data_IF_044981439998
#
_entry.id   IF_044981439998
#
_cell.length_a   1.000
_cell.length_b   1.000
_cell.length_c   1.000
_cell.angle_alpha   90.00
_cell.angle_beta   90.00
_cell.angle_gamma   90.00
#
_symmetry.space_group_name_H-M   'P 1'
#
loop_
_entity.id
_entity.type
_entity.pdbx_description
1 polymer ?
#
# COMPACT_ATOMS: atom_id res chain seq x y z
N UNK A 1 -45.03 -5.01 1.85
CA UNK A 1 -44.69 -3.97 0.40
C UNK A 1 -43.14 -4.13 0.63
N UNK A 2 -42.75 -3.93 -0.95
CA UNK A 2 -41.74 -3.96 -1.57
C UNK A 2 -40.63 -2.85 -1.63
N UNK A 3 -39.69 -2.06 -0.65
CA UNK A 3 -38.89 -1.04 -0.94
C UNK A 3 -37.88 -1.22 -1.70
N UNK A 4 -37.74 -0.48 -2.43
CA UNK A 4 -35.99 -0.31 -3.50
C UNK A 4 -35.19 0.78 -2.84
N UNK A 5 -34.18 0.71 -2.71
CA UNK A 5 -33.09 1.32 -1.96
C UNK A 5 -32.29 1.96 -3.36
N UNK A 6 -31.62 2.65 -3.90
CA UNK A 6 -30.73 2.53 -4.50
C UNK A 6 -29.37 3.30 -3.75
N UNK A 7 -28.27 2.68 -4.04
CA UNK A 7 -27.30 2.92 -3.25
C UNK A 7 -25.65 2.57 -4.15
N UNK A 8 -25.33 3.79 -5.19
CA UNK A 8 -24.13 3.43 -5.97
C UNK A 8 -23.02 3.76 -4.77
N UNK A 9 -22.16 2.48 -5.29
CA UNK A 9 -20.84 2.78 -4.22
C UNK A 9 -20.73 2.34 -2.88
N UNK A 10 -21.59 0.95 -2.75
CA UNK A 10 -22.09 0.59 -1.23
C UNK A 10 -20.76 -0.66 -1.60
N UNK A 11 -20.09 -1.06 -2.40
CA UNK A 11 -18.87 -2.14 -1.92
C UNK A 11 -17.34 -1.50 -1.90
N UNK A 12 -17.53 0.42 -1.84
CA UNK A 12 -16.41 0.79 -1.67
C UNK A 12 -16.86 1.21 -0.52
N UNK A 13 -17.57 1.20 0.22
CA UNK A 13 -17.64 1.04 1.70
C UNK A 13 -18.77 0.45 2.44
N UNK A 14 -18.29 -1.20 2.10
CA UNK A 14 -19.18 -2.46 3.24
C UNK A 14 -19.55 -1.55 4.48
N UNK A 15 -18.64 -0.87 5.56
CA UNK A 15 -19.41 -1.07 6.71
C UNK A 15 -19.90 0.11 6.58
N UNK A 16 -20.16 1.51 6.08
CA UNK A 16 -21.14 2.04 6.33
C UNK A 16 -22.38 1.74 5.76
N UNK A 17 -22.38 0.82 4.67
CA UNK A 17 -23.24 -0.14 4.53
C UNK A 17 -24.20 -1.03 5.22
N UNK A 18 -23.71 -1.97 6.32
CA UNK A 18 -23.89 -2.41 7.29
C UNK A 18 -24.42 -1.81 8.20
N UNK A 19 -23.81 -0.43 8.35
CA UNK A 19 -24.53 0.52 9.59
C UNK A 19 -25.89 0.70 9.28
N UNK A 20 -26.08 0.91 8.08
CA UNK A 20 -27.18 1.48 7.65
C UNK A 20 -28.36 -0.02 7.27
N UNK A 21 -27.92 -0.81 7.24
CA UNK A 21 -28.87 -1.89 6.80
C UNK A 21 -29.32 -2.21 8.71
N UNK A 22 -28.48 -2.21 9.78
CA UNK A 22 -28.78 -2.51 10.89
C UNK A 22 -29.97 -1.01 11.20
N UNK A 23 -29.56 0.26 10.70
CA UNK A 23 -30.74 0.84 10.79
C UNK A 23 -31.87 0.99 10.07
N UNK A 24 -31.89 -0.07 8.69
CA UNK A 24 -32.66 -0.57 8.11
C UNK A 24 -33.86 -1.55 9.00
N UNK A 25 -33.31 -2.54 9.72
CA UNK A 25 -33.69 -3.89 10.40
C UNK A 25 -34.48 -3.18 11.51
N UNK A 26 -33.66 -1.99 12.00
CA UNK A 26 -34.18 -1.49 13.44
C UNK A 26 -35.38 -0.32 12.87
N UNK A 27 -36.10 0.20 11.73
CA UNK A 27 -36.99 0.34 11.68
C UNK A 27 -38.11 -0.66 10.91
N UNK A 28 -38.01 -1.90 10.89
CA UNK A 28 -38.75 -3.14 10.97
C UNK A 28 -38.38 -3.33 8.96
N UNK A 29 -37.61 -2.55 8.20
CA UNK A 29 -36.99 -3.01 6.92
C UNK A 29 -36.01 -4.23 6.84
N UNK A 30 -36.47 -5.32 6.76
CA UNK A 30 -35.68 -6.61 6.65
C UNK A 30 -35.84 -6.63 5.12
N UNK A 31 -33.94 -6.99 4.82
CA UNK A 31 -33.17 -6.78 3.66
C UNK A 31 -33.59 -8.14 2.74
N UNK A 32 -34.30 -8.64 1.68
CA UNK A 32 -34.55 -9.76 1.02
C UNK A 32 -33.75 -9.95 -0.26
N UNK A 33 -33.17 -8.51 -0.86
CA UNK A 33 -32.18 -9.36 -2.44
C UNK A 33 -31.63 -8.01 -2.19
N UNK A 34 -30.12 -8.15 -3.13
CA UNK A 34 -29.14 -7.24 -3.52
C UNK A 34 -28.95 -6.99 -4.67
N UNK A 35 -29.36 -6.51 -6.26
CA UNK A 35 -28.91 -6.29 -7.23
C UNK A 35 -27.30 -5.42 -7.56
N UNK A 36 -26.77 -6.56 -7.77
CA UNK A 36 -25.17 -5.67 -7.41
C UNK A 36 -25.18 -5.00 -8.85
N UNK A 37 -25.52 -5.57 -10.10
CA UNK A 37 -25.17 -4.60 -11.21
C UNK A 37 -26.64 -3.22 -11.16
N UNK A 38 -27.20 -3.68 -10.74
CA UNK A 38 -28.43 -1.95 -10.63
C UNK A 38 -28.02 -1.31 -9.48
N UNK A 39 -26.87 -2.02 -8.47
CA UNK A 39 -26.62 -1.31 -7.27
C UNK A 39 -27.99 -1.09 -6.21
N UNK A 40 -29.10 -1.61 -6.38
CA UNK A 40 -30.61 -1.74 -5.54
C UNK A 40 -30.72 -3.26 -4.77
N UNK A 41 -30.87 -2.18 -3.49
CA UNK A 41 -31.21 -3.04 -2.01
C UNK A 41 -32.80 -3.17 -2.07
N UNK A 42 -33.43 -4.38 -1.69
CA UNK A 42 -34.87 -4.84 -2.15
C UNK A 42 -35.21 -4.86 0.15
N UNK A 43 -36.01 -4.15 0.11
CA UNK A 43 -36.68 -4.52 1.73
C UNK A 43 -38.02 -5.01 2.02
N UNK A 44 -38.66 -5.91 2.73
CA UNK A 44 -39.56 -6.06 2.81
C UNK A 44 -39.85 -5.53 4.15
N UNK A 45 -41.32 -5.06 4.19
CA UNK A 45 -41.66 -4.78 5.83
C UNK A 45 -41.93 -5.86 6.67
N UNK A 46 -41.13 -5.75 7.80
CA UNK A 46 -40.73 -6.84 9.01
C UNK A 46 -41.15 -5.68 10.21
N UNK A 47 -40.64 -7.15 11.35
CA UNK A 47 -40.50 -6.45 12.81
C UNK A 47 -39.43 -5.74 13.01
N UNK A 48 -39.42 -4.44 13.62
CA UNK A 48 -38.05 -3.87 14.73
C UNK A 48 -37.13 -4.80 14.76
N UNK A 49 -35.96 -5.07 14.55
CA UNK A 49 -34.95 -5.92 14.81
C UNK A 49 -33.66 -5.31 15.53
N UNK A 50 -33.45 -5.24 16.11
CA UNK A 50 -31.37 -4.86 15.93
C UNK A 50 -30.77 -6.13 15.46
N UNK A 51 -29.94 -5.76 14.76
CA UNK A 51 -29.40 -7.24 14.14
C UNK A 51 -28.00 -6.34 13.46
N UNK A 52 -27.20 -7.12 13.69
CA UNK A 52 -25.72 -6.89 13.49
C UNK A 52 -25.24 -7.30 11.91
N UNK A 53 -24.99 -6.45 10.88
CA UNK A 53 -25.51 -6.81 9.20
C UNK A 53 -23.58 -7.20 9.22
N UNK A 54 -23.18 -8.13 8.72
CA UNK A 54 -22.16 -8.23 7.97
C UNK A 54 -22.05 -8.57 6.47
N UNK A 55 -21.31 -7.66 5.42
CA UNK A 55 -21.00 -7.71 4.10
C UNK A 55 -19.68 -8.69 4.01
N UNK A 56 -19.78 -10.06 3.42
CA UNK A 56 -18.76 -10.50 3.20
C UNK A 56 -18.15 -10.96 1.65
N UNK A 57 -17.21 -11.38 1.24
CA UNK A 57 -16.84 -11.31 0.06
C UNK A 57 -16.02 -12.68 -0.31
N UNK A 58 -16.60 -13.46 -1.56
CA UNK A 58 -15.89 -14.93 -1.57
C UNK A 58 -16.14 -15.26 -2.74
N UNK A 59 -14.92 -15.62 -3.64
CA UNK A 59 -15.43 -16.38 -4.72
C UNK A 59 -15.48 -17.63 -5.11
N UNK A 60 -15.65 -18.70 -3.83
CA UNK A 60 -15.69 -19.74 -4.07
C UNK A 60 -17.21 -19.99 -3.19
N UNK A 61 -17.99 -20.22 -3.78
CA UNK A 61 -19.59 -20.10 -3.40
C UNK A 61 -19.63 -21.11 -2.54
N UNK A 62 -19.12 -21.13 -1.12
CA UNK A 62 -19.83 -22.34 0.28
C UNK A 62 -20.59 -21.49 0.66
N UNK A 63 -21.70 -22.66 0.49
CA UNK A 63 -23.25 -21.96 0.97
C UNK A 63 -23.05 -22.01 2.64
N UNK A 64 -22.58 -22.76 3.59
CA UNK A 64 -22.50 -22.57 4.61
C UNK A 64 -20.98 -21.53 5.19
N UNK A 65 -21.48 -20.96 6.21
CA UNK A 65 -20.28 -20.49 6.81
C UNK A 65 -19.26 -21.08 7.91
N UNK A 66 -18.38 -20.93 8.43
CA UNK A 66 -17.79 -21.97 8.98
C UNK A 66 -17.95 -22.13 10.58
N UNK A 67 -18.05 -23.25 11.17
CA UNK A 67 -18.62 -23.26 12.36
C UNK A 67 -18.41 -22.77 13.21
N UNK A 68 -16.99 -22.19 13.49
CA UNK A 68 -16.92 -20.81 14.65
C UNK A 68 -18.11 -19.49 14.05
N UNK A 69 -18.20 -19.23 13.12
CA UNK A 69 -19.30 -17.94 13.40
C UNK A 69 -20.65 -18.92 13.30
N UNK A 70 -21.17 -19.87 12.79
CA UNK A 70 -22.56 -20.37 13.31
C UNK A 70 -22.25 -20.81 14.62
N UNK A 71 -21.26 -21.00 15.37
CA UNK A 71 -21.13 -21.40 16.94
C UNK A 71 -21.93 -19.84 17.81
N UNK A 72 -20.79 -18.53 16.82
CA UNK A 72 -21.24 -17.46 17.63
C UNK A 72 -22.04 -16.38 17.15
N UNK A 73 -23.56 -17.02 16.84
CA UNK A 73 -24.63 -17.14 16.07
C UNK A 73 -24.80 -15.88 15.09
N UNK A 74 -23.86 -16.31 14.03
CA UNK A 74 -23.77 -15.64 12.96
C UNK A 74 -24.54 -16.41 11.74
N UNK A 75 -25.65 -16.29 10.75
CA UNK A 75 -26.68 -16.55 9.98
C UNK A 75 -26.18 -15.99 8.59
N UNK A 76 -26.05 -16.63 7.75
CA UNK A 76 -26.09 -15.76 6.48
C UNK A 76 -27.49 -15.47 5.76
N UNK A 77 -27.75 -14.21 5.81
CA UNK A 77 -29.04 -13.50 5.40
C UNK A 77 -29.59 -13.62 3.76
N UNK A 78 -28.39 -13.75 3.18
CA UNK A 78 -28.24 -13.50 1.25
C UNK A 78 -26.78 -13.92 0.91
N UNK A 79 -27.01 -14.28 -0.65
CA UNK A 79 -25.73 -14.29 -1.07
C UNK A 79 -26.24 -13.60 -2.51
N UNK A 80 -25.72 -13.04 -3.13
CA UNK A 80 -25.65 -12.37 -4.53
C UNK A 80 -23.99 -12.45 -5.29
N UNK A 81 -24.11 -13.12 -5.86
CA UNK A 81 -22.51 -13.85 -6.68
C UNK A 81 -21.46 -13.89 -5.57
N UNK A 82 -20.43 -13.40 -5.38
CA UNK A 82 -19.37 -13.35 -4.74
C UNK A 82 -19.59 -12.46 -3.53
N UNK A 83 -20.58 -12.04 -3.69
CA UNK A 83 -21.31 -11.27 -2.61
C UNK A 83 -21.98 -11.83 -1.43
N UNK A 84 -21.84 -11.96 0.02
CA UNK A 84 -23.31 -12.60 0.78
C UNK A 84 -23.56 -11.50 1.95
N UNK A 85 -24.20 -11.30 2.51
CA UNK A 85 -24.57 -11.32 4.45
C UNK A 85 -24.94 -11.76 4.94
N UNK A 86 -24.35 -11.74 6.31
CA UNK A 86 -24.41 -11.99 7.52
C UNK A 86 -25.11 -11.22 8.62
N UNK A 87 -26.05 -11.75 9.39
CA UNK A 87 -26.22 -11.24 10.43
C UNK A 87 -26.60 -11.88 11.69
N UNK A 88 -26.04 -11.15 13.01
CA UNK A 88 -26.06 -11.54 13.93
C UNK A 88 -27.25 -10.38 15.08
N UNK A 89 -28.12 -11.15 16.07
CA UNK A 89 -28.83 -10.92 16.71
C UNK A 89 -28.51 -9.96 17.95
N UNK A 90 -27.05 -10.59 18.62
CA UNK A 90 -26.07 -10.70 19.91
C UNK A 90 -25.92 -8.95 19.25
N UNK A 91 -26.01 -8.31 20.75
CA UNK A 91 -25.13 -6.63 20.86
C UNK A 91 -23.73 -6.70 20.34
N UNK A 92 -23.54 -6.22 19.74
CA UNK A 92 -21.65 -5.85 19.25
C UNK A 92 -20.63 -6.01 20.27
N UNK A 93 -21.33 -6.02 21.43
CA UNK A 93 -20.67 -6.50 22.54
C UNK A 93 -19.95 -7.85 23.17
N UNK A 94 -20.79 -8.39 22.54
CA UNK A 94 -21.10 -10.21 23.29
C UNK A 94 -20.11 -10.84 21.72
N UNK A 95 -20.26 -10.01 20.50
CA UNK A 95 -19.70 -10.56 19.47
C UNK A 95 -18.05 -11.21 19.51
N UNK A 96 -17.94 -12.13 19.71
CA UNK A 96 -16.20 -12.51 19.90
C UNK A 96 -15.65 -12.69 18.21
N UNK A 97 -16.51 -13.34 17.58
CA UNK A 97 -16.05 -13.60 15.89
C UNK A 97 -16.86 -12.78 15.08
N UNK A 98 -16.05 -12.50 14.13
CA UNK A 98 -16.25 -11.66 13.02
C UNK A 98 -15.81 -12.21 11.31
N UNK A 99 -16.48 -12.25 10.34
CA UNK A 99 -16.40 -12.67 9.17
C UNK A 99 -14.99 -11.91 8.86
N UNK A 100 -14.01 -12.54 8.11
CA UNK A 100 -13.00 -12.28 7.72
C UNK A 100 -12.77 -10.82 6.08
N UNK A 101 -12.59 -10.19 6.66
CA UNK A 101 -12.39 -8.50 5.91
C UNK A 101 -11.49 -9.10 4.59
N UNK A 102 -10.49 -9.16 4.42
CA UNK A 102 -9.25 -9.63 3.30
C UNK A 102 -9.83 -9.63 1.67
N UNK A 103 -10.79 -10.48 1.41
CA UNK A 103 -11.17 -10.63 0.03
C UNK A 103 -12.21 -9.58 0.15
N UNK A 104 -12.76 -8.71 0.54
CA UNK A 104 -12.78 -7.35 0.51
C UNK A 104 -11.80 -6.86 0.07
N UNK A 105 -10.99 -6.35 0.45
CA UNK A 105 -9.56 -5.44 0.45
C UNK A 105 -8.80 -5.86 -0.82
N UNK A 106 -9.02 -7.43 -0.75
CA UNK A 106 -8.44 -7.66 -2.35
C UNK A 106 -9.37 -6.86 -3.59
N UNK A 107 -10.76 -7.25 -3.38
CA UNK A 107 -11.34 -6.65 -4.26
C UNK A 107 -11.86 -5.26 -4.46
N UNK A 108 -11.22 -4.81 -3.46
CA UNK A 108 -11.39 -2.82 -3.44
C UNK A 108 -10.07 -2.44 -3.94
N UNK A 109 -8.43 -3.17 -4.28
CA UNK A 109 -7.74 -2.88 -4.67
C UNK A 109 -7.33 -2.84 -6.00
N UNK A 110 -8.14 -4.13 -6.65
CA UNK A 110 -8.32 -3.96 -7.99
C UNK A 110 -9.23 -3.47 -8.58
N UNK A 111 -10.17 -2.94 -8.07
CA UNK A 111 -11.18 -1.45 -8.12
C UNK A 111 -10.39 -0.05 -8.34
N UNK A 112 -9.14 -0.16 -7.07
CA UNK A 112 -8.59 1.45 -6.73
C UNK A 112 -7.52 1.26 -8.23
N UNK A 113 -6.78 0.02 -8.63
CA UNK A 113 -5.66 0.35 -9.63
C UNK A 113 -6.71 0.56 -10.53
N UNK A 114 -7.74 0.12 -10.53
CA UNK A 114 -8.37 0.41 -12.36
C UNK A 114 -8.57 1.92 -12.50
N UNK A 115 -9.55 2.13 -11.48
CA UNK A 115 -9.51 4.22 -11.04
C UNK A 115 -8.12 4.93 -10.90
N UNK A 116 -6.90 4.02 -10.65
CA UNK A 116 -5.87 5.32 -10.57
C UNK A 116 -5.21 4.90 -11.47
N UNK A 117 -5.54 4.05 -12.51
CA UNK A 117 -4.85 3.82 -13.93
C UNK A 117 -5.60 4.72 -14.98
N UNK A 118 -7.27 5.01 -14.77
CA UNK A 118 -7.65 6.06 -15.99
C UNK A 118 -7.32 7.68 -15.09
N UNK A 119 -7.41 7.64 -13.73
CA UNK A 119 -7.18 9.11 -13.39
C UNK A 119 -5.48 9.32 -13.64
N UNK A 120 -4.54 8.57 -13.93
CA UNK A 120 -3.32 8.68 -14.30
C UNK A 120 -3.40 9.35 -15.73
N UNK A 121 -3.88 8.30 -16.84
CA UNK A 121 -4.35 8.40 -17.99
C UNK A 121 -4.89 10.04 -18.51
N UNK A 122 -6.15 10.43 -17.75
CA UNK A 122 -6.65 11.75 -17.88
C UNK A 122 -5.78 12.78 -17.41
N UNK A 123 -5.07 12.35 -16.41
CA UNK A 123 -3.70 13.12 -16.09
C UNK A 123 -3.04 13.92 -16.77
N UNK A 124 -2.10 12.47 -17.55
CA UNK A 124 -1.29 13.43 -18.08
C UNK A 124 -1.94 13.97 -19.38
N UNK A 125 -3.18 13.23 -19.80
CA UNK A 125 -3.35 13.80 -20.75
C UNK A 125 -3.82 15.42 -20.89
N UNK A 126 -4.27 15.88 -19.53
CA UNK A 126 -4.41 16.91 -19.48
C UNK A 126 -3.19 17.86 -19.19
N UNK A 127 -2.03 17.21 -18.67
CA UNK A 127 -0.65 17.61 -18.10
C UNK A 127 -0.58 18.16 -19.24
N UNK A 128 -0.30 17.48 -20.64
CA UNK A 128 0.05 17.49 -22.01
C UNK A 128 -0.89 18.59 -22.69
N UNK A 129 -2.01 18.71 -22.67
CA UNK A 129 -2.89 19.47 -23.35
C UNK A 129 -2.71 21.05 -22.46
N UNK A 130 -1.97 21.07 -21.19
CA UNK A 130 -1.92 22.57 -20.89
C UNK A 130 -0.96 22.74 -21.52
N UNK A 131 0.34 22.16 -21.22
CA UNK A 131 1.83 21.96 -21.55
C UNK A 131 2.03 22.52 -23.15
N UNK A 132 0.90 21.98 -24.04
CA UNK A 132 1.28 22.42 -25.27
C UNK A 132 0.58 23.87 -25.51
N UNK A 133 -0.71 23.94 -24.28
CA UNK A 133 -1.04 25.89 -24.40
C UNK A 133 -0.43 26.57 -24.17
N UNK A 134 0.53 25.94 -23.34
CA UNK A 134 1.21 27.36 -22.57
C UNK A 134 2.65 27.40 -23.62
N UNK A 135 3.26 26.48 -24.24
CA UNK A 135 4.38 26.82 -25.58
C UNK A 135 3.55 27.54 -26.12
N UNK A 136 2.45 27.68 -27.01
CA UNK A 136 1.45 28.64 -27.77
C UNK A 136 1.19 29.91 -27.32
N UNK A 137 0.88 30.20 -26.05
CA UNK A 137 0.51 31.32 -25.06
C UNK A 137 2.18 32.11 -24.77
N UNK A 138 2.93 31.47 -24.47
CA UNK A 138 4.20 31.94 -24.31
C UNK A 138 4.94 32.33 -25.62
N UNK A 139 4.35 31.76 -26.77
CA UNK A 139 5.33 32.68 -28.04
C UNK A 139 4.70 33.53 -28.34
N UNK A 140 5.66 34.58 -28.74
CA UNK A 140 5.29 35.81 -29.26
C UNK A 140 5.11 36.05 -30.36
N UNK A 141 4.13 35.10 -31.38
CA UNK A 141 3.45 34.59 -32.77
C UNK A 141 1.85 34.80 -32.26
N UNK A 142 1.83 36.01 -33.17
CA UNK A 142 0.30 36.21 -33.23
C UNK A 142 -0.69 35.18 -33.60
N UNK A 143 -1.20 34.19 -32.74
CA UNK A 143 -2.31 33.11 -32.63
C UNK A 143 -3.77 33.78 -32.78
N UNK A 144 -4.02 33.13 -34.23
CA UNK A 144 -5.24 33.41 -34.50
C UNK A 144 -6.37 32.49 -33.98
N UNK A 145 -6.83 32.65 -32.83
CA UNK A 145 -7.96 31.54 -32.49
C UNK A 145 -9.04 31.53 -32.97
N UNK A 146 -9.05 30.50 -33.70
CA UNK A 146 -10.38 29.75 -34.66
C UNK A 146 -11.50 29.36 -33.67
N UNK A 147 -12.44 29.48 -33.40
CA UNK A 147 -14.04 29.25 -32.95
C UNK A 147 -14.14 27.48 -33.70
N UNK A 148 -13.72 26.61 -32.65
CA UNK A 148 -14.41 25.36 -33.04
C UNK A 148 -15.71 25.24 -33.77
N UNK A 149 -16.25 25.10 -35.01
CA UNK A 149 -17.75 24.77 -35.20
C UNK A 149 -18.45 23.68 -34.43
N UNK A 150 -17.76 23.26 -33.86
CA UNK A 150 -18.54 22.06 -33.08
C UNK A 150 -18.58 22.82 -31.57
N UNK A 151 -18.21 23.62 -30.91
CA UNK A 151 -17.95 24.40 -29.69
C UNK A 151 -18.65 24.02 -28.81
N UNK A 152 -20.21 24.22 -29.03
CA UNK A 152 -21.11 23.25 -28.16
C UNK A 152 -20.60 21.38 -27.56
N UNK A 153 -20.40 21.17 -29.01
CA UNK A 153 -19.98 19.21 -28.44
C UNK A 153 -18.32 19.54 -27.92
N UNK A 154 -17.93 20.37 -28.12
CA UNK A 154 -16.34 20.54 -27.68
C UNK A 154 -16.34 20.92 -26.12
N UNK A 155 -17.22 21.28 -25.42
CA UNK A 155 -17.48 22.39 -24.25
C UNK A 155 -18.20 21.04 -23.64
N UNK A 156 -19.01 20.44 -24.11
CA UNK A 156 -19.68 19.54 -23.47
C UNK A 156 -19.04 17.93 -23.40
N UNK A 157 -18.10 17.34 -24.42
CA UNK A 157 -16.74 16.60 -24.23
C UNK A 157 -16.17 17.31 -22.69
N UNK A 158 -15.77 18.24 -22.50
CA UNK A 158 -14.64 18.46 -21.39
C UNK A 158 -14.91 18.49 -20.64
N UNK A 159 -16.62 18.93 -20.31
CA UNK A 159 -17.70 18.58 -19.00
C UNK A 159 -17.50 17.75 -18.56
N UNK A 160 -17.91 16.32 -19.52
CA UNK A 160 -17.60 14.38 -19.48
C UNK A 160 -16.27 14.48 -18.60
N UNK A 161 -14.90 14.83 -19.48
CA UNK A 161 -13.99 14.76 -19.28
C UNK A 161 -13.64 14.78 -17.89
N UNK A 162 -13.74 16.19 -17.35
CA UNK A 162 -13.73 16.73 -15.61
C UNK A 162 -14.48 15.92 -14.90
N UNK A 163 -16.04 15.91 -14.67
CA UNK A 163 -16.92 14.60 -14.47
C UNK A 163 -15.98 13.74 -14.18
N UNK A 164 -16.39 13.03 -15.34
CA UNK A 164 -15.22 11.55 -15.46
C UNK A 164 -13.13 11.40 -14.41
N UNK A 165 -12.53 12.57 -14.77
CA UNK A 165 -11.69 12.83 -13.91
C UNK A 165 -11.99 13.49 -12.21
N UNK A 166 -13.17 14.12 -11.82
CA UNK A 166 -13.44 14.57 -10.21
C UNK A 166 -14.18 12.96 -10.01
N UNK A 167 -14.89 12.35 -10.28
CA UNK A 167 -15.41 10.80 -10.08
C UNK A 167 -14.56 9.68 -9.83
N UNK A 168 -13.22 9.48 -10.54
CA UNK A 168 -11.97 8.61 -10.80
C UNK A 168 -11.30 9.17 -9.14
N UNK A 169 -10.96 10.29 -9.23
CA UNK A 169 -10.16 10.84 -8.41
C UNK A 169 -10.74 10.48 -6.60
N UNK A 170 -12.56 10.83 -6.59
CA UNK A 170 -13.25 10.44 -5.73
C UNK A 170 -12.99 9.04 -5.24
N UNK A 171 -12.89 8.60 -6.46
CA UNK A 171 -13.08 7.20 -6.15
C UNK A 171 -11.73 5.86 -5.61
N UNK A 172 -10.64 6.60 -5.99
CA UNK A 172 -9.43 5.92 -5.43
C UNK A 172 -9.15 6.81 -3.85
N UNK A 173 -9.64 7.82 -3.47
CA UNK A 173 -9.67 8.49 -2.15
C UNK A 173 -10.22 7.55 -1.30
N UNK A 174 -11.52 7.47 -1.62
CA UNK A 174 -12.74 6.99 -1.07
C UNK A 174 -12.27 5.05 -0.73
N UNK A 175 -11.84 4.67 -1.30
CA UNK A 175 -10.96 3.58 -1.54
C UNK A 175 -10.49 3.43 -0.89
N UNK A 176 -9.22 4.07 -1.11
CA UNK A 176 -8.07 3.57 -0.14
C UNK A 176 -8.11 3.99 0.84
N UNK A 177 -9.16 5.42 1.68
CA UNK A 177 -9.59 5.44 3.03
C UNK A 177 -10.34 4.63 3.37
N UNK A 178 -11.02 3.85 2.95
CA UNK A 178 -11.68 2.53 3.30
C UNK A 178 -11.03 1.20 3.52
N UNK A 179 -10.13 0.79 2.56
CA UNK A 179 -9.16 -0.22 2.56
C UNK A 179 -8.22 0.34 3.64
N UNK A 180 -7.70 1.09 3.86
CA UNK A 180 -7.03 1.69 5.59
C UNK A 180 -7.62 1.18 6.76
N UNK A 181 -9.01 1.47 6.94
CA UNK A 181 -9.86 1.23 8.01
C UNK A 181 -9.78 -0.39 8.32
N UNK A 182 -10.66 -1.03 7.03
CA UNK A 182 -10.63 -2.84 7.30
C UNK A 182 -9.38 -3.02 7.62
N UNK A 183 -8.13 -2.50 7.05
CA UNK A 183 -6.94 -3.44 7.25
C UNK A 183 -6.62 -2.98 8.87
N UNK A 184 -6.69 -1.49 9.24
CA UNK A 184 -6.67 -1.10 10.32
C UNK A 184 -7.31 -2.10 11.60
N UNK A 185 -9.15 -2.31 11.51
CA UNK A 185 -9.76 -3.37 12.40
C UNK A 185 -8.64 -4.64 12.24
N UNK A 186 -8.51 -5.22 10.92
CA UNK A 186 -7.62 -6.55 11.08
C UNK A 186 -6.15 -6.29 11.92
N UNK A 187 -5.67 -5.76 11.68
CA UNK A 187 -4.66 -5.35 12.65
C UNK A 187 -4.81 -5.26 14.40
N UNK A 188 -5.74 -4.33 14.64
CA UNK A 188 -6.13 -3.80 16.20
C UNK A 188 -6.31 -5.24 16.49
N UNK A 189 -7.28 -6.23 15.80
CA UNK A 189 -7.43 -7.77 16.23
C UNK A 189 -6.34 -8.54 16.43
N UNK A 190 -5.49 -8.48 15.35
CA UNK A 190 -4.27 -9.27 15.47
C UNK A 190 -3.09 -8.62 16.63
N UNK A 191 -3.25 -7.24 16.86
CA UNK A 191 -2.53 -6.97 17.89
C UNK A 191 -3.16 -6.95 19.26
N UNK A 192 -4.34 -6.97 19.71
CA UNK A 192 -5.43 -7.48 20.53
C UNK A 192 -4.95 -9.19 21.05
N UNK A 193 -4.92 -10.02 19.58
CA UNK A 193 -5.17 -11.33 20.37
C UNK A 193 -3.41 -11.69 20.36
N UNK A 194 -2.64 -11.01 20.15
CA UNK A 194 -1.13 -10.89 20.03
C UNK A 194 -0.34 -10.52 21.28
N UNK A 195 -1.06 -9.44 21.48
CA UNK A 195 -0.71 -8.79 22.75
C UNK A 195 0.05 -9.03 24.25
N UNK A 196 0.14 -10.55 24.41
CA UNK A 196 0.87 -10.92 25.86
C UNK A 196 2.54 -10.57 25.14
N UNK A 197 3.00 -10.88 24.05
CA UNK A 197 4.85 -11.19 24.25
C UNK A 197 5.23 -10.02 22.83
N UNK A 198 5.11 -9.12 23.07
CA UNK A 198 5.76 -7.33 22.27
C UNK A 198 5.98 -6.52 22.87
N UNK A 199 6.86 -5.82 23.53
CA UNK A 199 8.28 -4.74 23.54
C UNK A 199 6.87 -3.55 23.41
N UNK A 200 6.57 -2.89 24.67
CA UNK A 200 6.50 -1.65 25.34
C UNK A 200 6.68 -0.54 24.28
N UNK A 201 6.05 0.21 23.49
CA UNK A 201 6.25 1.15 22.81
C UNK A 201 6.53 2.10 23.69
N UNK A 202 8.07 2.84 23.52
CA UNK A 202 7.85 4.26 24.81
C UNK A 202 7.28 5.04 24.62
N UNK A 203 6.37 5.88 25.83
CA UNK A 203 5.90 7.50 25.40
C UNK A 203 7.58 8.34 24.40
N UNK A 204 6.37 9.37 23.91
CA UNK A 204 7.65 10.15 23.24
C UNK A 204 8.16 11.23 24.47
N UNK A 205 7.75 11.61 25.85
CA UNK A 205 8.28 12.22 26.61
C UNK A 205 9.36 10.95 27.16
N UNK A 206 9.27 9.65 27.47
CA UNK A 206 10.20 8.63 27.71
C UNK A 206 11.54 8.49 26.59
N UNK A 207 10.80 8.59 25.01
CA UNK A 207 11.82 8.78 24.39
C UNK A 207 13.39 9.87 24.44
N UNK A 208 12.16 11.18 24.81
CA UNK A 208 12.91 12.25 24.74
C UNK A 208 13.85 12.62 26.41
N UNK A 209 13.51 11.55 27.18
CA UNK A 209 14.04 11.54 28.36
C UNK A 209 15.42 10.57 28.42
N UNK A 210 15.42 9.41 27.13
CA UNK A 210 16.36 8.94 27.28
C UNK A 210 17.57 9.23 26.22
N UNK A 211 16.81 9.92 25.36
CA UNK A 211 17.69 10.84 24.25
C UNK A 211 18.69 11.71 24.83
N UNK A 212 17.75 12.49 26.19
CA UNK A 212 18.73 13.08 26.92
C UNK A 212 20.10 12.95 27.96
N UNK A 213 19.40 11.78 28.38
CA UNK A 213 20.03 10.42 29.26
C UNK A 213 21.60 9.52 28.44
N UNK A 214 21.40 10.22 27.20
CA UNK A 214 22.72 9.30 26.31
C UNK A 214 22.21 8.22 25.72
N UNK A 215 21.09 7.39 26.56
CA UNK A 215 20.76 6.08 26.68
C UNK A 215 19.91 5.84 25.33
N UNK A 216 19.58 6.70 24.30
CA UNK A 216 19.17 6.67 22.68
C UNK A 216 19.77 7.04 21.69
N UNK A 217 20.60 5.95 20.74
CA UNK A 217 21.19 6.78 19.87
C UNK A 217 20.33 6.63 18.73
N UNK A 218 20.27 7.93 18.09
CA UNK A 218 19.74 7.91 16.41
C UNK A 218 20.36 7.40 15.23
N UNK A 219 20.69 6.61 14.39
CA UNK A 219 21.37 6.45 13.24
C UNK A 219 20.37 7.24 12.14
N UNK A 220 21.15 7.40 11.12
CA UNK A 220 20.21 7.14 9.56
C UNK A 220 21.09 7.08 8.52
N UNK A 221 20.17 5.73 7.70
CA UNK A 221 20.32 4.99 6.42
C UNK A 221 19.85 5.23 5.45
N UNK A 222 20.26 5.77 4.52
CA UNK A 222 19.71 5.75 3.74
C UNK A 222 19.56 5.06 2.26
N UNK A 223 18.60 4.95 1.33
CA UNK A 223 18.64 3.98 0.36
C UNK A 223 18.85 2.31 0.68
N UNK A 224 18.94 1.81 1.68
CA UNK A 224 19.73 0.39 2.09
C UNK A 224 18.49 -0.62 1.31
N UNK A 225 17.12 -0.34 0.74
CA UNK A 225 16.79 -1.11 -0.03
C UNK A 225 16.92 -1.43 -1.29
N UNK A 226 18.46 -0.76 -1.72
CA UNK A 226 18.89 -1.41 -2.81
C UNK A 226 20.08 -2.30 -2.45
N UNK A 227 20.29 -1.93 -1.43
CA UNK A 227 21.48 -3.33 -0.52
C UNK A 227 21.36 -3.72 0.59
N UNK A 228 20.15 -4.58 0.92
CA UNK A 228 19.60 -5.16 1.82
C UNK A 228 20.72 -5.32 2.71
N UNK A 229 21.13 -6.52 2.64
CA UNK A 229 22.30 -7.36 2.89
C UNK A 229 23.43 -6.98 3.70
N UNK A 230 23.44 -5.35 3.10
CA UNK A 230 24.40 -4.56 4.15
C UNK A 230 23.86 -4.13 5.56
N UNK A 231 22.64 -3.56 5.12
CA UNK A 231 21.54 -3.45 6.03
C UNK A 231 21.28 -4.01 7.37
N UNK A 232 21.23 -5.36 7.04
CA UNK A 232 20.79 -6.48 8.19
C UNK A 232 22.57 -7.00 8.91
N UNK A 233 23.61 -6.74 7.94
CA UNK A 233 25.15 -7.10 8.85
C UNK A 233 25.01 -5.82 9.34
N UNK A 234 24.46 -4.75 9.26
CA UNK A 234 24.99 -3.54 10.15
C UNK A 234 24.12 -3.34 11.33
N UNK A 235 23.06 -3.54 10.99
CA UNK A 235 22.10 -4.13 12.20
C UNK A 235 22.81 -4.99 13.07
N UNK A 236 23.03 -6.38 12.99
CA UNK A 236 23.58 -7.29 13.56
C UNK A 236 24.81 -6.42 14.39
N UNK A 237 25.50 -5.69 13.89
CA UNK A 237 27.19 -5.34 13.95
C UNK A 237 26.38 -4.49 15.66
N UNK A 238 25.13 -4.01 15.33
CA UNK A 238 25.06 -2.43 16.25
C UNK A 238 24.12 -3.41 17.58
N UNK A 239 24.00 -4.44 17.08
CA UNK A 239 23.15 -5.47 18.53
C UNK A 239 24.19 -5.62 19.32
N UNK A 240 25.56 -6.40 18.20
CA UNK A 240 26.76 -6.87 18.92
C UNK A 240 27.51 -6.07 19.79
N UNK A 241 27.33 -4.67 19.56
CA UNK A 241 28.22 -3.30 20.36
C UNK A 241 26.94 -3.27 21.75
N UNK A 242 25.96 -3.86 21.97
CA UNK A 242 24.96 -3.64 22.77
C UNK A 242 23.99 -2.44 22.56
N UNK A 243 23.84 -1.87 20.72
CA UNK A 243 22.81 -0.87 20.67
C UNK A 243 21.89 -1.94 19.84
N UNK A 244 20.19 -1.87 20.86
CA UNK A 244 19.74 -2.47 20.68
C UNK A 244 18.74 -2.09 19.65
N UNK A 245 18.07 -2.49 18.69
CA UNK A 245 17.16 -1.95 17.98
C UNK A 245 15.89 -1.47 18.57
N UNK A 246 14.85 -0.42 19.09
CA UNK A 246 13.96 -0.54 19.45
C UNK A 246 12.92 -0.09 18.19
N UNK A 247 13.26 0.42 17.57
CA UNK A 247 12.37 1.18 16.28
C UNK A 247 13.04 1.31 15.18
N UNK A 248 12.49 1.49 14.44
CA UNK A 248 12.59 2.34 12.81
C UNK A 248 11.46 3.00 12.52
N UNK A 249 12.10 4.61 11.55
CA UNK A 249 11.16 5.55 11.63
C UNK A 249 10.37 5.20 10.64
N UNK A 250 9.19 5.94 10.42
CA UNK A 250 8.01 5.58 9.45
C UNK A 250 8.46 5.57 8.17
N UNK A 251 9.20 6.34 7.41
CA UNK A 251 9.94 6.28 6.33
C UNK A 251 11.21 5.34 6.19
N UNK A 252 11.59 4.63 6.98
CA UNK A 252 12.31 3.54 6.83
C UNK A 252 13.75 3.65 7.06
N UNK A 253 14.32 5.12 7.23
CA UNK A 253 15.53 5.41 6.84
C UNK A 253 15.96 5.66 8.35
N UNK A 254 15.53 5.68 9.48
CA UNK A 254 15.70 6.21 10.78
C UNK A 254 15.69 5.09 11.73
N UNK A 255 16.68 4.29 12.53
CA UNK A 255 17.00 3.60 13.43
C UNK A 255 17.53 4.50 14.96
N UNK A 256 16.48 3.49 15.56
CA UNK A 256 16.29 4.15 17.06
C UNK A 256 16.98 2.62 17.81
N UNK A 257 18.21 3.41 18.76
CA UNK A 257 18.81 2.43 19.49
C UNK A 257 19.04 2.67 20.60
N UNK A 258 18.11 1.87 21.59
CA UNK A 258 18.62 1.86 23.13
C UNK A 258 19.93 0.83 23.64
N UNK A 259 20.69 1.80 24.23
CA UNK A 259 22.07 1.22 24.68
C UNK A 259 21.03 0.10 26.09
N UNK A 260 21.75 -1.40 25.63
CA UNK A 260 21.54 -2.70 26.47
C UNK A 260 22.73 -3.92 26.53
N UNK A 261 22.54 -4.77 26.82
CA UNK A 261 23.61 -5.99 26.20
C UNK A 261 23.84 -6.46 25.31
N UNK A 262 24.81 -6.47 24.77
CA UNK A 262 25.08 -7.46 23.27
C UNK A 262 24.08 -8.59 23.64
N UNK A 263 23.95 -8.63 22.42
CA UNK A 263 22.83 -9.70 21.92
C UNK A 263 22.93 -10.15 20.27
N UNK A 264 22.85 -11.44 19.98
CA UNK A 264 22.91 -12.05 18.76
C UNK A 264 21.42 -12.10 17.97
N UNK A 265 21.02 -10.97 17.47
CA UNK A 265 20.01 -11.07 16.44
C UNK A 265 20.43 -11.08 14.90
N UNK A 266 19.65 -11.99 14.28
CA UNK A 266 19.65 -11.68 13.07
C UNK A 266 18.59 -11.16 12.23
N UNK A 267 18.80 -10.18 11.66
CA UNK A 267 18.10 -9.12 10.80
C UNK A 267 17.59 -10.02 9.46
N UNK A 268 16.59 -9.54 8.68
CA UNK A 268 16.16 -10.04 7.23
C UNK A 268 14.83 -8.96 6.98
N UNK A 269 15.45 -8.17 6.12
CA UNK A 269 15.01 -6.78 5.14
C UNK A 269 14.43 -7.65 3.72
N UNK A 270 13.27 -8.10 3.83
CA UNK A 270 12.01 -8.67 3.06
C UNK A 270 11.26 -8.19 1.86
N UNK A 271 11.56 -8.20 0.96
CA UNK A 271 10.69 -7.28 -0.37
C UNK A 271 9.81 -7.88 -0.72
N UNK A 272 8.61 -7.71 -0.69
CA UNK A 272 7.63 -8.07 -0.81
C UNK A 272 6.42 -7.21 -2.11
N UNK A 273 6.26 -7.76 -3.19
CA UNK A 273 4.77 -6.59 -4.71
C UNK A 273 3.79 -6.89 -3.63
N UNK A 274 3.47 -8.30 -3.44
CA UNK A 274 1.70 -8.10 -2.25
C UNK A 274 1.65 -8.83 -1.31
N UNK A 275 1.98 -8.45 -0.11
CA UNK A 275 2.02 -9.34 0.72
C UNK A 275 0.37 -10.07 1.28
N UNK A 276 0.28 -11.53 1.59
CA UNK A 276 -0.72 -11.86 1.90
C UNK A 276 -1.10 -11.54 3.47
N UNK A 277 -1.93 -11.41 3.89
CA UNK A 277 -2.44 -11.32 5.31
C UNK A 277 -1.65 -12.64 6.02
N UNK A 278 -1.83 -14.07 5.57
CA UNK A 278 -1.41 -15.01 5.93
C UNK A 278 0.20 -15.27 5.77
N UNK A 279 0.99 -14.61 5.59
CA UNK A 279 2.47 -14.30 5.31
C UNK A 279 2.87 -13.62 6.91
N UNK A 280 2.43 -12.67 7.53
CA UNK A 280 2.72 -12.47 8.49
C UNK A 280 2.83 -13.08 9.70
N UNK A 281 1.87 -14.36 9.19
CA UNK A 281 1.46 -15.01 10.97
C UNK A 281 2.51 -16.05 10.71
N UNK A 282 3.16 -16.55 9.30
CA UNK A 282 3.83 -17.69 9.36
C UNK A 282 5.16 -17.29 10.18
N UNK A 283 5.56 -16.24 9.69
CA UNK A 283 6.71 -15.74 10.00
C UNK A 283 6.40 -14.90 11.75
N UNK A 284 5.74 -14.81 12.23
CA UNK A 284 5.56 -14.53 13.86
C UNK A 284 5.48 -15.71 14.59
N UNK A 285 4.60 -16.71 14.07
CA UNK A 285 4.31 -18.63 14.63
C UNK A 285 5.87 -18.95 14.23
N UNK A 286 6.66 -18.59 13.51
CA UNK A 286 8.20 -18.91 13.42
C UNK A 286 9.55 -18.28 14.11
N UNK A 287 8.59 -17.17 15.28
CA UNK A 287 9.26 -16.66 15.86
C UNK A 287 10.21 -15.10 16.10
N UNK A 288 9.84 -15.01 14.50
CA UNK A 288 9.94 -13.99 13.96
C UNK A 288 9.15 -12.78 14.27
N UNK A 289 10.08 -11.35 14.66
CA UNK A 289 9.45 -10.14 15.25
C UNK A 289 9.88 -8.93 13.69
N UNK A 290 8.59 -8.43 13.55
CA UNK A 290 8.80 -7.02 12.52
C UNK A 290 9.20 -5.91 13.34
N UNK A 291 10.09 -6.03 13.22
CA UNK A 291 10.66 -4.33 13.69
C UNK A 291 10.64 -3.12 12.40
N UNK A 292 10.19 -3.29 11.44
CA UNK A 292 9.51 -2.61 10.62
C UNK A 292 8.59 -2.71 9.32
N UNK A 293 7.46 -2.55 8.75
CA UNK A 293 6.92 -2.56 7.64
C UNK A 293 6.82 -1.23 7.05
N UNK A 294 6.85 -1.35 6.04
CA UNK A 294 7.04 0.15 4.95
C UNK A 294 5.42 0.84 4.85
N UNK A 295 5.01 1.72 4.22
CA UNK A 295 3.64 1.82 4.56
C UNK A 295 3.56 1.76 2.89
N UNK A 296 3.96 1.75 2.11
CA UNK A 296 3.83 1.73 0.10
C UNK A 296 3.23 -0.11 -0.09
N UNK A 297 1.65 0.33 -0.44
CA UNK A 297 1.04 -0.45 -1.20
C UNK A 297 1.94 -1.44 -2.18
N UNK A 298 2.84 -0.68 -3.26
CA UNK A 298 3.50 -1.15 -4.24
C UNK A 298 5.04 -1.92 -3.81
N UNK A 299 5.74 -1.14 -3.18
CA UNK A 299 6.76 -1.45 -2.76
C UNK A 299 6.59 -2.19 -1.24
N UNK A 300 6.50 -3.00 -0.79
CA UNK A 300 5.96 -3.31 1.11
C UNK A 300 7.94 -4.39 1.07
N UNK A 301 8.31 -3.42 2.47
CA UNK A 301 9.17 -3.80 2.51
C UNK A 301 8.98 -4.42 4.22
N UNK A 302 9.72 -5.50 4.64
CA UNK A 302 9.29 -5.96 6.17
C UNK A 302 10.84 -6.20 6.38
N UNK A 303 11.27 -5.14 7.86
CA UNK A 303 12.37 -5.65 8.43
C UNK A 303 11.83 -6.67 9.55
N UNK A 304 12.49 -7.91 9.37
CA UNK A 304 12.16 -9.01 10.37
C UNK A 304 13.58 -8.98 11.16
N UNK A 305 13.32 -9.30 12.49
CA UNK A 305 14.49 -9.46 13.46
C UNK A 305 14.33 -10.86 14.18
N UNK A 306 14.79 -11.46 14.62
CA UNK A 306 14.84 -12.76 15.48
C UNK A 306 16.07 -12.69 16.29
N UNK A 307 16.33 -13.19 17.93
CA UNK A 307 17.13 -13.06 18.86
C UNK A 307 17.47 -14.83 18.80
N UNK A 308 18.99 -15.02 18.71
CA UNK A 308 19.02 -16.26 18.69
C UNK A 308 20.44 -16.73 19.73
N UNK A 309 20.68 -18.36 20.38
CA UNK A 309 21.87 -18.19 21.35
C UNK A 309 23.23 -18.23 20.84
N UNK A 310 24.06 -17.87 21.43
CA UNK A 310 25.31 -18.18 21.57
C UNK A 310 25.59 -20.07 20.75
N UNK A 311 25.93 -20.24 19.70
CA UNK A 311 26.53 -21.64 19.40
C UNK A 311 25.20 -21.82 18.84
N UNK A 312 24.03 -21.71 18.48
CA UNK A 312 23.21 -21.58 17.63
C UNK A 312 22.98 -20.89 15.82
N UNK A 313 22.93 -21.73 14.65
CA UNK A 313 22.96 -21.53 13.68
C UNK A 313 22.12 -20.28 13.46
N UNK A 314 22.31 -18.83 12.97
CA UNK A 314 21.92 -17.88 12.44
C UNK A 314 20.31 -18.39 11.87
N UNK A 315 18.99 -18.11 12.59
CA UNK A 315 17.98 -17.89 11.80
C UNK A 315 18.08 -17.36 10.18
N UNK A 316 17.56 -18.18 9.33
CA UNK A 316 17.12 -17.55 8.49
C UNK A 316 15.59 -17.65 8.15
N UNK A 317 15.04 -16.84 7.43
CA UNK A 317 13.78 -16.64 6.69
C UNK A 317 13.60 -17.79 5.89
N UNK A 318 14.39 -17.64 4.78
CA UNK A 318 14.71 -18.40 3.74
C UNK A 318 15.29 -19.57 3.93
N UNK A 319 15.01 -20.76 4.06
CA UNK A 319 15.57 -22.03 4.46
C UNK A 319 16.37 -22.49 2.71
N UNK A 320 15.68 -22.10 1.45
CA UNK A 320 16.75 -22.83 0.46
C UNK A 320 17.04 -20.96 0.03
N UNK A 321 18.34 -20.99 -0.29
CA UNK A 321 19.41 -20.45 -0.77
C UNK A 321 18.61 -19.91 -1.93
N UNK A 322 17.60 -20.84 -3.24
CA UNK A 322 17.20 -20.68 -4.37
C UNK A 322 16.40 -19.38 -4.13
N UNK A 323 15.64 -19.58 -3.24
CA UNK A 323 14.42 -18.83 -3.13
C UNK A 323 14.78 -17.43 -2.93
N UNK A 324 16.32 -16.89 -2.05
CA UNK A 324 16.89 -15.73 -1.81
C UNK A 324 17.59 -15.01 -3.01
N UNK A 325 18.21 -16.30 -4.06
CA UNK A 325 18.52 -15.46 -5.22
C UNK A 325 17.71 -15.19 -6.10
N UNK A 326 16.09 -15.64 -6.18
CA UNK A 326 15.14 -15.42 -6.66
C UNK A 326 14.66 -14.05 -6.42
N UNK A 327 14.77 -14.10 -5.37
CA UNK A 327 14.43 -12.62 -4.49
C UNK A 327 15.03 -11.66 -4.88
N UNK A 328 16.28 -11.85 -4.69
CA UNK A 328 17.23 -10.52 -4.86
C UNK A 328 17.65 -10.55 -6.68
N UNK A 329 17.41 -11.47 -7.55
CA UNK A 329 16.78 -11.60 -8.63
C UNK A 329 15.58 -10.04 -9.27
N UNK A 330 14.71 -10.48 -8.34
CA UNK A 330 13.17 -9.63 -8.82
C UNK A 330 13.43 -8.61 -8.05
N UNK A 331 13.77 -8.02 -7.15
CA UNK A 331 14.59 -6.62 -7.11
C UNK A 331 14.82 -5.93 -7.88
N UNK A 332 16.22 -6.31 -8.57
CA UNK A 332 17.08 -6.35 -9.63
C UNK A 332 16.52 -5.14 -10.73
N UNK A 333 15.28 -6.53 -11.12
CA UNK A 333 14.54 -6.38 -12.42
C UNK A 333 13.81 -5.42 -11.88
N UNK A 334 12.92 -5.22 -11.01
CA UNK A 334 12.06 -4.59 -10.99
C UNK A 334 12.66 -2.56 -10.63
N UNK A 335 13.68 -2.46 -10.23
CA UNK A 335 14.33 -1.55 -9.92
C UNK A 335 14.58 -1.04 -10.81
N UNK A 336 15.00 -1.87 -12.10
CA UNK A 336 16.23 -1.95 -13.59
C UNK A 336 15.04 -1.18 -14.32
N UNK A 337 13.41 -2.02 -14.27
CA UNK A 337 12.12 -1.64 -15.30
C UNK A 337 11.65 0.00 -14.65
N UNK A 338 12.08 0.01 -13.28
CA UNK A 338 11.64 1.70 -13.21
C UNK A 338 12.29 2.42 -13.13
N UNK A 339 13.77 2.16 -13.38
CA UNK A 339 14.62 3.73 -13.26
C UNK A 339 15.36 3.92 -14.73
N UNK A 340 15.83 2.39 -15.75
CA UNK A 340 16.69 2.47 -16.57
C UNK A 340 16.01 3.63 -17.62
N UNK A 341 14.71 3.17 -18.02
CA UNK A 341 13.60 4.04 -18.98
C UNK A 341 13.56 5.58 -18.52
N UNK A 342 13.69 5.82 -17.46
CA UNK A 342 14.16 7.36 -16.84
C UNK A 342 15.46 7.50 -16.98
N UNK A 343 16.45 6.67 -16.92
CA UNK A 343 17.96 7.10 -17.07
C UNK A 343 17.65 7.19 -18.96
N UNK A 344 17.54 6.76 -19.44
CA UNK A 344 17.53 6.81 -21.45
C UNK A 344 16.74 8.01 -21.84
N UNK A 345 15.69 8.47 -21.16
CA UNK A 345 15.01 9.11 -21.29
C UNK A 345 15.69 10.65 -20.86
N UNK A 346 16.38 10.73 -19.81
CA UNK A 346 17.04 12.00 -19.75
C UNK A 346 18.71 11.81 -20.17
N UNK A 347 19.24 10.71 -20.73
CA UNK A 347 20.17 11.38 -21.61
C UNK A 347 19.99 11.36 -23.39
N UNK A 348 18.62 11.07 -23.62
CA UNK A 348 17.91 11.33 -24.84
C UNK A 348 17.50 12.94 -24.92
N UNK A 349 17.14 13.77 -23.63
CA UNK A 349 16.74 14.87 -23.43
C UNK A 349 18.16 15.67 -23.66
N UNK A 350 19.21 15.34 -22.98
CA UNK A 350 20.25 15.99 -23.06
C UNK A 350 20.99 16.11 -24.12
N UNK A 351 20.80 14.81 -25.28
CA UNK A 351 21.56 14.63 -26.35
C UNK A 351 20.64 15.73 -27.24
N UNK A 352 19.43 15.83 -27.31
CA UNK A 352 18.24 16.42 -28.30
C UNK A 352 18.69 17.95 -27.64
N UNK A 353 19.04 18.57 -26.63
CA UNK A 353 19.30 19.68 -26.21
C UNK A 353 20.94 19.75 -26.38
N UNK A 354 22.17 19.28 -26.71
CA UNK A 354 23.28 19.47 -27.10
C UNK A 354 22.86 19.02 -28.77
N UNK A 355 22.35 19.10 -29.22
CA UNK A 355 21.89 18.95 -30.99
C UNK A 355 21.45 20.42 -31.08
N UNK A 356 20.59 20.35 -30.43
CA UNK A 356 20.08 22.44 -30.28
C UNK A 356 20.79 23.64 -30.04
N UNK A 357 21.86 22.94 -29.25
CA UNK A 357 23.15 23.78 -29.12
C UNK A 357 23.98 24.42 -29.77
N UNK A 358 24.23 23.36 -30.96
CA UNK A 358 25.17 23.52 -31.80
C UNK A 358 24.27 24.37 -33.23
N UNK A 359 22.93 24.65 -32.84
CA UNK A 359 22.96 25.85 -33.82
C UNK A 359 22.58 27.04 -33.24
N UNK A 360 23.06 27.03 -31.90
CA UNK A 360 22.78 29.04 -30.81
C UNK A 360 23.37 28.62 -29.97
N UNK A 361 23.78 29.99 -28.84
CA UNK A 361 24.76 29.78 -27.69
C UNK A 361 23.98 29.27 -26.83
N UNK A 362 24.11 28.65 -25.60
CA UNK A 362 23.58 28.40 -24.22
C UNK A 362 23.34 29.35 -23.58
N UNK A 363 21.89 29.56 -23.55
CA UNK A 363 21.11 30.38 -22.43
C UNK A 363 21.63 29.06 -20.83
N UNK A 364 21.90 30.22 -19.83
CA UNK A 364 22.00 29.90 -18.02
C UNK A 364 21.04 28.82 -17.98
N UNK A 365 19.85 28.90 -18.32
CA UNK A 365 18.82 27.78 -17.78
C UNK A 365 19.33 26.67 -18.77
N UNK A 366 19.51 26.84 -19.58
CA UNK A 366 19.88 25.41 -20.15
C UNK A 366 20.77 24.62 -19.49
N UNK A 367 21.80 25.17 -19.48
CA UNK A 367 23.38 24.87 -18.76
C UNK A 367 22.60 23.72 -17.15
N UNK A 368 21.94 24.42 -16.42
CA UNK A 368 21.45 24.55 -15.01
C UNK A 368 20.63 23.48 -15.11
N UNK A 369 19.82 23.33 -16.29
CA UNK A 369 18.42 21.79 -16.75
C UNK A 369 19.94 20.98 -17.27
N UNK A 370 20.82 20.76 -18.25
CA UNK A 370 21.87 20.15 -18.77
C UNK A 370 22.39 19.68 -17.01
N UNK A 371 22.94 20.22 -15.99
CA UNK A 371 23.45 19.86 -14.88
C UNK A 371 22.64 19.03 -14.12
N UNK A 372 21.26 19.51 -13.90
CA UNK A 372 20.10 18.64 -12.95
C UNK A 372 20.08 17.31 -13.65
N UNK A 373 19.78 17.16 -15.17
CA UNK A 373 19.80 15.77 -15.61
C UNK A 373 21.28 14.72 -15.24
N UNK A 374 22.00 15.62 -15.31
CA UNK A 374 23.29 14.78 -15.43
C UNK A 374 23.38 13.96 -13.71
N UNK A 375 23.08 14.98 -12.83
CA UNK A 375 22.79 14.55 -11.62
C UNK A 375 21.56 13.51 -11.06
N UNK A 376 20.48 13.99 -11.85
CA UNK A 376 19.31 12.66 -12.11
C UNK A 376 20.15 11.26 -12.71
N UNK A 377 20.72 11.45 -13.36
CA UNK A 377 21.66 10.04 -14.46
C UNK A 377 22.07 9.68 -13.20
N UNK A 378 23.10 10.33 -12.57
CA UNK A 378 23.71 9.72 -11.85
C UNK A 378 23.00 8.61 -10.44
N UNK A 379 22.01 9.39 -10.26
CA UNK A 379 21.16 9.20 -9.06
C UNK A 379 20.33 7.69 -9.30
N UNK A 380 19.68 7.59 -9.82
CA UNK A 380 19.12 6.78 -10.57
C UNK A 380 19.65 5.55 -11.03
N UNK A 381 20.93 5.81 -12.21
CA UNK A 381 21.68 4.80 -12.29
C UNK A 381 22.01 4.09 -11.15
N UNK A 382 22.61 4.71 -10.37
CA UNK A 382 23.29 4.37 -8.97
C UNK A 382 22.51 3.36 -8.21
N UNK A 383 20.82 3.63 -8.22
CA UNK A 383 20.13 2.66 -7.59
C UNK A 383 20.07 1.24 -8.09
N UNK A 384 19.53 1.19 -9.67
CA UNK A 384 19.98 0.09 -10.45
C UNK A 384 21.15 -0.66 -10.33
N UNK A 385 23.05 -0.75 -10.02
CA UNK A 385 23.88 -0.65 -10.02
C UNK A 385 23.73 -1.26 -8.66
N UNK A 386 23.57 -0.85 -7.76
CA UNK A 386 23.34 -1.05 -6.36
C UNK A 386 22.64 -2.37 -6.39
N UNK A 387 21.57 -2.45 -6.50
CA UNK A 387 20.82 -3.63 -6.66
C UNK A 387 21.21 -4.82 -7.37
N UNK A 388 21.93 -4.37 -8.65
CA UNK A 388 22.51 -5.94 -9.47
C UNK A 388 23.63 -6.28 -8.47
N UNK A 389 24.57 -4.75 -7.79
CA UNK A 389 25.90 -5.71 -7.10
C UNK A 389 25.17 -6.33 -5.81
N UNK A 390 23.97 -6.16 -5.19
CA UNK A 390 23.22 -7.16 -4.06
C UNK A 390 23.22 -8.41 -4.91
N UNK A 391 22.53 -8.62 -5.77
CA UNK A 391 22.54 -9.97 -6.18
C UNK A 391 23.08 -10.42 -6.99
N UNK A 392 24.55 -10.20 -7.06
CA UNK A 392 25.35 -10.50 -7.81
C UNK A 392 27.16 -10.88 -6.61
N UNK A 393 26.41 -10.20 -5.46
CA UNK A 393 27.18 -10.79 -4.09
C UNK A 393 26.25 -11.91 -3.05
N UNK A 394 25.16 -12.02 -3.24
CA UNK A 394 24.70 -12.87 -3.18
C UNK A 394 24.80 -14.16 -3.98
N UNK A 395 24.47 -14.28 -5.19
CA UNK A 395 25.08 -15.54 -6.32
C UNK A 395 26.72 -16.05 -6.07
N UNK A 396 27.42 -14.99 -5.73
CA UNK A 396 29.27 -15.36 -5.52
C UNK A 396 28.66 -16.52 -4.16
N UNK A 397 27.73 -15.86 -2.94
CA UNK A 397 27.69 -16.81 -1.79
C UNK A 397 27.30 -18.04 -2.02
N UNK A 398 26.50 -18.16 -3.09
CA UNK A 398 25.38 -19.03 -3.52
C UNK A 398 26.01 -20.37 -4.00
N UNK A 399 27.29 -20.13 -4.69
CA UNK A 399 28.28 -20.84 -5.46
C UNK A 399 29.42 -21.33 -4.57
#
# INVERSE_FOLDING_TARGET
>A
MITKVFRPFWSYDVQKTEKWLSSMAEKGHELVKINRGTRHFFFQQGEPRKRTYRIGFNKIQTNSLSRVLLDDGWVKVLQSGNWYVTANEQPLEQIKTFPVREDIVKHNKTILYIFASVLIYLTVISIFNLILGSVIFFQSVPGHFVESPLWILTYFLIGIGIALWVLTLYSVIKINKTNKKLIGENIQRKELQGREQDERRLSKDEEKRLRRSGQLIVKRRFGWFYAPDKLEKWLEAMEEQGFNLYRVGKTGTVFYFTMGSPRKVSYCADYQNIADEGYFDIHRDAGWKSAFISASSIQKWTLWSREYSMGEEPPQIYSDKSHQLKHARRIAITYSCMFLPLVIFYIYIIGANIHLMSNHNLDKMQIINMTLFILLILNFGSFSIRTWLYYRRLSKRYK
#
